data_IF_335283205340
#
_entry.id   IF_335283205340
#
_cell.length_a   1.000
_cell.length_b   1.000
_cell.length_c   1.000
_cell.angle_alpha   90.00
_cell.angle_beta   90.00
_cell.angle_gamma   90.00
#
_symmetry.space_group_name_H-M   'P 1'
#
loop_
_entity.id
_entity.type
_entity.pdbx_description
1 polymer ?
#
# COMPACT_ATOMS: atom_id res chain seq x y z
N UNK A 1 14.32 35.83 -3.84
CA UNK A 1 15.08 34.57 -3.62
C UNK A 1 14.77 33.69 -2.43
N UNK A 2 15.03 34.76 -1.56
CA UNK A 2 14.84 34.51 0.21
C UNK A 2 13.24 33.92 0.91
N UNK A 3 12.11 34.65 0.27
CA UNK A 3 11.32 34.59 0.55
C UNK A 3 10.71 33.26 0.22
N UNK A 4 11.09 32.78 -0.92
CA UNK A 4 10.35 31.32 -1.38
C UNK A 4 10.87 30.23 -0.02
N UNK A 5 12.13 29.95 -0.04
CA UNK A 5 12.93 29.39 1.26
C UNK A 5 12.24 29.58 2.59
N UNK A 6 11.50 30.66 2.97
CA UNK A 6 10.58 30.66 4.14
C UNK A 6 9.38 30.55 4.26
N UNK A 7 8.68 30.15 2.72
CA UNK A 7 7.34 29.63 3.35
C UNK A 7 7.71 28.08 2.52
N UNK A 8 8.63 27.61 2.20
CA UNK A 8 8.47 25.98 2.08
C UNK A 8 9.32 25.60 3.26
N UNK A 9 9.74 26.27 4.44
CA UNK A 9 9.78 25.45 5.90
C UNK A 9 8.68 25.61 6.39
N UNK A 10 7.87 27.02 5.99
CA UNK A 10 6.47 26.83 7.07
C UNK A 10 5.31 25.70 6.68
N UNK A 11 5.40 25.68 5.21
CA UNK A 11 4.76 24.97 4.46
C UNK A 11 5.20 23.03 5.64
N UNK A 12 6.26 22.79 5.30
CA UNK A 12 7.24 21.77 6.52
C UNK A 12 6.66 21.46 7.66
N UNK A 13 6.73 22.46 7.71
CA UNK A 13 6.08 22.60 9.51
C UNK A 13 4.56 22.36 9.75
N UNK A 14 3.83 22.31 8.80
CA UNK A 14 2.01 22.36 8.94
C UNK A 14 2.55 20.95 8.96
N UNK A 15 2.95 20.40 8.03
CA UNK A 15 2.58 18.74 7.48
C UNK A 15 3.69 18.16 8.78
N UNK A 16 4.66 18.21 8.78
CA UNK A 16 5.03 17.57 10.23
C UNK A 16 4.44 17.36 11.59
N UNK A 17 3.76 18.66 11.74
CA UNK A 17 2.36 18.86 13.28
C UNK A 17 1.53 17.88 12.84
N UNK A 18 0.95 16.78 12.04
CA UNK A 18 0.21 16.08 12.18
C UNK A 18 0.97 15.04 13.17
N UNK A 19 -0.30 15.00 14.21
CA UNK A 19 0.14 14.01 15.37
C UNK A 19 -0.02 12.45 15.07
N UNK A 20 -0.45 12.16 13.94
CA UNK A 20 -0.72 10.76 13.51
C UNK A 20 0.14 10.28 12.57
N UNK A 21 0.65 9.10 12.93
CA UNK A 21 1.76 8.46 11.70
C UNK A 21 1.16 8.58 10.36
N UNK A 22 1.48 8.56 9.23
CA UNK A 22 1.35 8.42 8.05
C UNK A 22 1.47 6.54 7.50
N UNK A 23 0.71 6.08 6.81
CA UNK A 23 0.46 4.56 6.76
C UNK A 23 -0.05 4.55 5.86
N UNK A 24 0.09 4.32 4.13
CA UNK A 24 -0.17 4.02 3.40
C UNK A 24 -0.20 2.67 3.00
N UNK A 25 -0.68 2.26 1.69
CA UNK A 25 -1.23 0.91 1.63
C UNK A 25 -0.81 0.48 -0.02
N UNK A 26 -0.71 -0.31 -0.30
CA UNK A 26 -0.57 -0.83 -1.56
C UNK A 26 -1.33 -2.27 -1.59
N UNK A 27 -2.33 -2.58 -2.04
CA UNK A 27 -2.79 -3.48 -2.51
C UNK A 27 -3.49 -4.36 -3.69
N UNK A 28 -2.30 -4.89 -4.64
CA UNK A 28 -2.81 -5.61 -5.64
C UNK A 28 -3.36 -6.79 -5.95
N UNK A 29 -4.48 -7.18 -6.70
CA UNK A 29 -4.68 -8.39 -7.30
C UNK A 29 -3.80 -8.80 -7.83
N UNK A 30 -2.95 -9.42 -7.73
CA UNK A 30 -1.86 -10.25 -8.89
C UNK A 30 -2.39 -10.97 -9.90
N UNK A 31 -2.98 -10.32 -10.84
CA UNK A 31 -3.89 -11.43 -11.81
C UNK A 31 -3.12 -12.27 -13.12
N UNK A 32 -2.20 -11.26 -13.22
CA UNK A 32 -0.42 -11.55 -14.06
C UNK A 32 0.37 -10.46 -14.01
N UNK A 33 1.40 -10.44 -15.04
CA UNK A 33 2.39 -9.34 -14.73
C UNK A 33 1.53 -7.82 -14.58
N UNK A 34 2.23 -6.95 -13.63
CA UNK A 34 2.08 -5.54 -13.20
C UNK A 34 1.95 -5.05 -15.44
N UNK A 35 0.92 -4.08 -14.60
CA UNK A 35 1.02 -2.82 -15.83
C UNK A 35 1.63 -1.69 -15.67
N UNK A 36 1.29 -0.88 -17.04
CA UNK A 36 1.75 0.86 -16.62
C UNK A 36 0.60 1.01 -15.45
N UNK A 37 -0.42 0.82 -14.97
CA UNK A 37 -1.49 1.57 -14.16
C UNK A 37 -1.55 0.75 -12.83
N UNK A 38 -0.75 -0.12 -13.12
CA UNK A 38 -0.50 -0.77 -11.39
C UNK A 38 1.32 0.02 -11.30
N UNK A 39 1.62 0.43 -11.91
CA UNK A 39 3.37 1.04 -11.32
C UNK A 39 3.04 2.30 -11.13
N UNK A 40 2.07 3.00 -11.61
CA UNK A 40 1.38 4.80 -11.43
C UNK A 40 0.75 4.28 -10.03
N UNK A 41 0.07 3.71 -9.62
CA UNK A 41 -0.70 3.41 -8.52
C UNK A 41 0.23 3.10 -7.45
N UNK A 42 1.13 2.20 -7.74
CA UNK A 42 2.16 1.92 -6.76
C UNK A 42 3.23 2.99 -6.65
N UNK A 43 3.80 3.61 -7.81
CA UNK A 43 4.88 4.75 -7.15
C UNK A 43 3.96 5.53 -6.13
N UNK A 44 2.74 6.14 -6.68
CA UNK A 44 1.75 7.63 -6.40
C UNK A 44 1.78 7.01 -5.03
N UNK A 45 1.41 5.82 -4.05
CA UNK A 45 1.41 5.44 -2.89
C UNK A 45 2.90 5.77 -2.43
N UNK A 46 3.24 5.23 -3.01
CA UNK A 46 4.74 5.26 -2.55
C UNK A 46 5.39 6.73 -2.09
N UNK A 47 5.25 7.54 -3.00
CA UNK A 47 5.80 8.94 -2.87
C UNK A 47 4.84 9.54 -1.81
N UNK A 48 3.45 9.41 -1.96
CA UNK A 48 3.01 9.94 -0.52
C UNK A 48 2.74 9.73 0.69
N UNK A 49 3.51 8.65 0.89
CA UNK A 49 3.76 7.80 1.99
C UNK A 49 5.56 8.45 2.63
N UNK A 50 6.77 7.66 1.41
CA UNK A 50 8.06 8.47 1.53
C UNK A 50 7.92 9.97 1.66
N UNK A 51 7.40 10.47 0.93
CA UNK A 51 7.89 12.38 1.06
C UNK A 51 7.08 12.86 2.65
N UNK A 52 6.88 11.64 3.59
CA UNK A 52 5.99 12.36 4.54
C UNK A 52 6.58 11.48 5.78
N UNK A 53 7.52 10.80 5.30
CA UNK A 53 8.33 9.70 6.44
C UNK A 53 7.47 8.23 6.81
N UNK A 54 6.14 8.28 6.36
CA UNK A 54 5.21 7.38 6.54
C UNK A 54 6.08 5.61 6.33
N UNK A 55 5.24 4.74 6.60
CA UNK A 55 5.31 3.40 6.38
C UNK A 55 4.13 2.94 5.12
N UNK A 56 4.87 2.29 4.49
CA UNK A 56 4.48 1.45 3.17
C UNK A 56 4.25 0.36 3.83
N UNK A 57 2.20 -0.47 3.64
CA UNK A 57 2.10 -2.13 3.64
C UNK A 57 1.93 -2.40 2.50
N UNK A 58 2.25 -3.54 2.57
CA UNK A 58 1.60 -4.51 0.99
C UNK A 58 0.70 -5.52 1.20
N UNK A 59 -0.28 -5.31 0.42
CA UNK A 59 -1.37 -6.57 0.88
C UNK A 59 -1.49 -6.89 -0.53
N UNK A 60 -1.40 -8.09 -0.63
CA UNK A 60 -1.88 -9.12 -1.63
C UNK A 60 -3.38 -9.52 -1.58
N UNK A 61 -3.86 -9.27 -2.65
CA UNK A 61 -5.34 -9.34 -2.97
C UNK A 61 -5.58 -10.81 -3.78
N UNK A 62 -5.62 -11.85 -3.06
CA UNK A 62 -5.91 -13.08 -3.98
C UNK A 62 -6.78 -14.17 -3.34
N UNK A 63 -7.84 -13.62 -3.25
CA UNK A 63 -9.34 -13.92 -3.64
C UNK A 63 -9.46 -14.89 -4.77
N UNK A 64 -9.30 -13.99 -5.68
CA UNK A 64 -9.35 -14.12 -7.29
C UNK A 64 -8.47 -16.00 -7.45
N UNK A 65 -8.52 -16.89 -8.14
CA UNK A 65 -8.67 -17.79 -8.31
C UNK A 65 -6.74 -17.46 -9.51
N UNK A 66 -7.30 -16.49 -10.14
CA UNK A 66 -6.85 -16.14 -11.18
C UNK A 66 -5.19 -16.05 -10.65
N UNK A 67 -5.52 -14.67 -9.52
CA UNK A 67 -4.47 -14.49 -8.74
C UNK A 67 -3.16 -16.02 -8.10
N UNK A 68 -3.23 -16.60 -7.61
CA UNK A 68 -3.18 -17.75 -7.25
C UNK A 68 -2.79 -18.95 -8.33
N UNK A 69 -3.14 -18.75 -9.98
CA UNK A 69 -2.73 -19.57 -10.96
C UNK A 69 -1.39 -19.61 -11.27
N UNK A 70 -0.62 -18.49 -11.03
CA UNK A 70 1.04 -18.79 -11.06
C UNK A 70 1.68 -17.80 -10.26
N UNK A 71 2.88 -17.58 -10.39
CA UNK A 71 3.88 -16.94 -9.56
C UNK A 71 3.19 -15.12 -9.81
N UNK A 72 2.16 -14.89 -9.74
CA UNK A 72 1.96 -13.44 -9.77
C UNK A 72 2.53 -12.33 -8.38
N UNK A 73 2.37 -13.03 -7.53
CA UNK A 73 2.57 -12.45 -6.28
C UNK A 73 4.24 -11.80 -6.12
N UNK A 74 4.87 -13.37 -6.52
CA UNK A 74 6.27 -12.97 -6.55
C UNK A 74 6.61 -12.39 -7.45
N UNK A 75 6.33 -12.45 -8.97
CA UNK A 75 6.93 -11.72 -9.77
C UNK A 75 6.20 -9.93 -10.01
N UNK A 76 5.42 -9.87 -9.03
CA UNK A 76 5.05 -8.37 -8.55
C UNK A 76 5.83 -8.39 -7.65
N UNK A 77 6.42 -8.72 -6.57
CA UNK A 77 7.15 -8.02 -5.38
C UNK A 77 8.60 -8.22 -6.24
N UNK A 78 9.20 -8.73 -7.29
CA UNK A 78 10.71 -8.60 -8.12
C UNK A 78 10.41 -7.23 -8.88
N UNK A 79 9.13 -6.99 -9.34
CA UNK A 79 9.09 -5.46 -10.20
C UNK A 79 9.24 -4.63 -9.53
N UNK A 80 8.39 -4.76 -7.85
CA UNK A 80 8.82 -3.23 -7.38
C UNK A 80 10.18 -3.31 -6.89
N UNK A 81 11.00 -4.42 -6.50
CA UNK A 81 11.92 -3.98 -5.90
C UNK A 81 12.50 -3.64 -7.55
N UNK A 82 12.54 -4.02 -8.73
CA UNK A 82 13.56 -3.74 -9.52
C UNK A 82 12.67 -1.93 -9.94
N UNK A 83 12.09 -1.73 -9.47
CA UNK A 83 11.71 -0.53 -9.64
C UNK A 83 12.10 1.08 -8.22
N UNK A 84 12.42 0.14 -7.57
CA UNK A 84 12.90 0.59 -6.15
C UNK A 84 11.50 0.88 -5.20
N UNK A 85 10.20 0.43 -5.49
CA UNK A 85 9.73 0.93 -4.81
C UNK A 85 9.23 -0.83 -3.40
N UNK A 86 9.65 0.08 -2.50
CA UNK A 86 9.94 -0.99 -1.32
C UNK A 86 8.84 -0.74 -0.62
N UNK A 87 9.02 -1.84 0.22
CA UNK A 87 7.54 -1.89 1.92
C UNK A 87 8.26 -1.77 3.14
N UNK A 88 7.45 -1.00 4.01
CA UNK A 88 7.95 -1.14 5.58
C UNK A 88 7.35 -2.72 6.25
N UNK A 89 5.85 -3.70 5.90
CA UNK A 89 5.36 -3.99 6.38
C UNK A 89 4.59 -5.37 5.10
N UNK A 90 4.16 -6.22 5.14
CA UNK A 90 4.14 -7.52 4.69
C UNK A 90 5.37 -8.06 3.82
N UNK A 91 4.57 -9.09 3.07
CA UNK A 91 3.09 -9.06 2.06
C UNK A 91 2.51 -9.59 2.92
N UNK A 92 1.02 -8.76 3.21
CA UNK A 92 0.27 -10.00 3.91
C UNK A 92 -0.98 -10.10 2.23
N UNK A 93 -1.50 -11.68 2.98
CA UNK A 93 -2.26 -12.31 2.10
C UNK A 93 -3.75 -12.03 2.23
N UNK A 94 -4.96 -11.93 1.47
CA UNK A 94 -5.92 -11.94 2.17
C UNK A 94 -6.77 -13.62 2.11
N UNK A 95 -6.07 -14.51 1.49
CA UNK A 95 -6.49 -15.63 1.84
C UNK A 95 -6.07 -16.37 2.79
N UNK A 96 -4.59 -15.75 3.49
CA UNK A 96 -4.20 -15.94 5.02
C UNK A 96 -5.32 -15.30 6.01
N UNK A 97 -6.21 -14.53 5.80
CA UNK A 97 -7.24 -14.05 6.40
C UNK A 97 -8.71 -13.92 6.34
N UNK A 98 -9.23 -15.05 6.08
CA UNK A 98 -10.17 -15.51 5.72
C UNK A 98 -11.39 -15.89 7.36
N UNK A 99 -10.20 -16.27 7.96
CA UNK A 99 -11.40 -16.53 9.31
C UNK A 99 -11.59 -15.58 10.21
N UNK A 100 -10.53 -14.07 9.97
CA UNK A 100 -11.43 -12.53 10.65
C UNK A 100 -12.48 -12.17 9.41
N UNK A 101 -12.53 -12.07 8.61
CA UNK A 101 -13.40 -11.81 7.36
C UNK A 101 -14.79 -12.99 7.71
N UNK A 102 -14.50 -14.30 8.04
CA UNK A 102 -15.30 -15.23 8.82
C UNK A 102 -16.09 -14.39 10.04
N UNK A 103 -15.31 -14.18 10.67
CA UNK A 103 -15.65 -13.64 12.27
C UNK A 103 -16.19 -12.49 12.22
N UNK A 104 -16.09 -11.54 11.11
CA UNK A 104 -16.62 -9.80 11.22
C UNK A 104 -18.06 -9.84 10.29
N UNK A 105 -18.35 -10.91 9.38
CA UNK A 105 -19.67 -11.51 8.75
C UNK A 105 -20.39 -11.61 10.24
N UNK A 106 -20.12 -12.78 10.42
CA UNK A 106 -20.90 -13.30 11.88
C UNK A 106 -21.39 -11.86 12.80
N UNK A 107 -20.12 -11.25 13.24
CA UNK A 107 -20.36 -10.26 14.03
C UNK A 107 -21.73 -9.35 13.28
N UNK A 108 -21.76 -8.62 12.06
CA UNK A 108 -22.30 -8.05 10.90
C UNK A 108 -23.74 -8.40 11.55
N UNK A 109 -24.07 -10.41 11.11
CA UNK A 109 -25.35 -10.73 11.45
C UNK A 109 -26.03 -10.85 12.51
N UNK A 110 -25.10 -11.03 13.69
CA UNK A 110 -25.79 -10.78 15.45
C UNK A 110 -26.21 -9.20 15.67
N UNK A 111 -25.47 -8.21 14.92
CA UNK A 111 -25.84 -6.91 15.04
C UNK A 111 -27.40 -6.24 14.40
N UNK A 112 -27.64 -7.65 13.54
CA UNK A 112 -28.77 -7.27 12.23
C UNK A 112 -29.09 -6.41 11.40
#
# INVERSE_FOLDING_TARGET
MMGSAENLEGVRGTFSQSARPVVGRFAPSPTGRMHLGNVAASLLAWLSVRSQGGKLVLRIEDLDDRARSGPWAELLMDDLRWLGIDWDEGPYYQTERLGLYEDALQRLDSLG
#
